data_IF_655956552831
#
_entry.id   IF_655956552831
#
_cell.length_a   1.000
_cell.length_b   1.000
_cell.length_c   1.000
_cell.angle_alpha   90.00
_cell.angle_beta   90.00
_cell.angle_gamma   90.00
#
_symmetry.space_group_name_H-M   'P 1'
#
loop_
_entity.id
_entity.type
_entity.pdbx_description
1 polymer ?
#
# COMPACT_ATOMS: atom_id res chain seq x y z
N UNK A 1 27.76 17.37 -1.23
CA UNK A 1 27.04 16.69 -1.77
C UNK A 1 25.71 17.19 -1.22
N UNK A 2 24.52 17.57 -2.44
CA UNK A 2 23.07 17.68 -1.23
C UNK A 2 22.59 16.18 -1.15
N UNK A 3 22.65 16.05 0.19
CA UNK A 3 21.83 14.62 1.03
C UNK A 3 20.12 15.16 1.20
N UNK A 4 19.55 13.81 1.33
CA UNK A 4 18.19 13.95 1.71
C UNK A 4 17.54 15.13 2.21
N UNK A 5 18.61 15.08 3.51
CA UNK A 5 18.15 16.20 4.41
C UNK A 5 18.51 17.86 4.01
N UNK A 6 19.38 17.66 2.98
CA UNK A 6 19.00 19.21 2.29
C UNK A 6 17.66 19.61 1.80
N UNK A 7 17.54 18.91 1.01
CA UNK A 7 16.23 19.04 0.85
C UNK A 7 15.26 19.27 1.32
N UNK A 8 15.03 18.07 2.79
CA UNK A 8 14.44 18.48 3.56
C UNK A 8 14.05 20.11 4.13
N UNK A 9 15.74 20.24 4.11
CA UNK A 9 15.77 21.93 4.60
C UNK A 9 15.07 22.92 3.87
N UNK A 10 14.99 22.55 2.63
CA UNK A 10 14.56 23.77 1.58
C UNK A 10 13.65 24.09 1.35
N UNK A 11 12.95 23.07 1.93
CA UNK A 11 11.47 22.67 2.11
C UNK A 11 10.96 23.56 2.99
N UNK A 12 11.78 23.84 4.28
CA UNK A 12 10.68 23.99 5.42
C UNK A 12 10.06 25.89 5.23
N UNK A 13 10.37 26.30 4.11
CA UNK A 13 10.08 27.93 4.04
C UNK A 13 8.30 27.82 3.36
N UNK A 14 8.31 26.67 2.62
CA UNK A 14 6.96 26.02 1.98
C UNK A 14 6.07 25.41 2.77
N UNK A 15 6.68 24.49 3.87
CA UNK A 15 5.77 23.92 4.95
C UNK A 15 5.93 24.38 6.06
N UNK A 16 5.00 25.16 6.83
CA UNK A 16 4.89 26.45 7.64
C UNK A 16 5.79 24.96 9.96
N UNK A 17 5.67 23.74 9.47
CA UNK A 17 6.07 23.13 10.72
C UNK A 17 7.03 22.15 10.01
N UNK A 18 8.25 22.48 10.32
CA UNK A 18 9.83 21.79 10.22
C UNK A 18 9.97 20.44 9.94
N UNK A 19 8.50 20.43 11.17
CA UNK A 19 8.72 18.47 11.31
C UNK A 19 7.39 18.16 10.30
N UNK A 20 6.37 19.04 9.91
CA UNK A 20 5.24 18.50 8.88
C UNK A 20 5.69 18.15 7.41
N UNK A 21 6.89 19.29 7.36
CA UNK A 21 7.70 18.88 6.16
C UNK A 21 8.13 17.18 5.46
N UNK A 22 8.96 16.44 6.45
CA UNK A 22 9.29 15.06 6.32
C UNK A 22 7.63 14.10 6.31
N UNK A 23 6.51 14.60 6.81
CA UNK A 23 5.46 14.09 6.64
C UNK A 23 4.62 13.92 5.37
N UNK A 24 4.76 14.86 4.22
CA UNK A 24 4.55 15.36 3.37
C UNK A 24 5.54 15.15 1.97
N UNK A 25 6.61 15.14 2.34
CA UNK A 25 7.87 15.09 1.21
C UNK A 25 8.78 13.73 1.63
N UNK A 26 8.64 12.74 0.34
CA UNK A 26 9.97 11.87 0.21
C UNK A 26 10.94 12.32 -0.99
N UNK A 27 12.03 12.27 -0.46
CA UNK A 27 13.11 12.27 -1.45
C UNK A 27 13.75 11.20 -1.51
N UNK A 28 14.40 10.75 -2.32
CA UNK A 28 14.97 9.15 -2.53
C UNK A 28 15.70 9.34 -4.21
N UNK A 29 16.86 8.54 -4.08
CA UNK A 29 17.93 8.65 -5.01
C UNK A 29 17.35 7.82 -6.15
N UNK A 30 17.92 8.10 -7.74
CA UNK A 30 17.49 7.39 -8.66
C UNK A 30 17.75 5.71 -8.51
N UNK A 31 19.15 5.59 -7.59
CA UNK A 31 19.74 4.28 -7.28
C UNK A 31 19.00 3.48 -6.34
N UNK A 32 18.22 4.00 -5.80
CA UNK A 32 17.40 3.30 -5.41
C UNK A 32 16.04 2.47 -5.99
N UNK A 33 15.46 2.91 -7.40
CA UNK A 33 15.18 2.31 -8.16
C UNK A 33 15.23 0.95 -8.90
N UNK A 34 14.57 0.39 -9.45
CA UNK A 34 14.41 -0.79 -10.22
C UNK A 34 13.78 -0.76 -11.40
N UNK A 35 14.44 -0.34 -12.66
CA UNK A 35 15.91 -0.53 -13.14
C UNK A 35 16.63 0.93 -12.33
N UNK A 36 17.73 1.00 -11.61
CA UNK A 36 18.24 2.59 -10.73
C UNK A 36 18.83 3.11 -12.59
N UNK A 37 18.25 4.58 -11.89
CA UNK A 37 18.38 5.90 -12.47
C UNK A 37 19.40 6.93 -11.86
N UNK A 38 20.70 6.58 -12.29
CA UNK A 38 21.75 7.75 -11.63
C UNK A 38 21.91 9.16 -11.69
N UNK A 39 22.16 10.18 -11.05
CA UNK A 39 22.60 11.22 -11.40
C UNK A 39 20.91 12.13 -11.06
N UNK A 40 19.77 11.03 -10.74
CA UNK A 40 18.17 11.93 -10.48
C UNK A 40 17.96 11.68 -9.22
N UNK A 41 17.36 12.55 -8.72
CA UNK A 41 16.43 12.55 -7.22
C UNK A 41 15.23 13.15 -7.59
N UNK A 42 14.65 11.66 -6.97
CA UNK A 42 12.89 11.60 -7.12
C UNK A 42 12.82 12.23 -5.75
N UNK A 43 11.78 12.90 -6.23
CA UNK A 43 10.37 13.95 -5.33
C UNK A 43 9.09 13.48 -5.22
N UNK A 44 8.67 13.18 -4.19
CA UNK A 44 7.23 13.18 -4.04
C UNK A 44 6.66 13.72 -3.11
N UNK A 45 5.30 14.04 -3.60
CA UNK A 45 4.56 15.15 -2.48
C UNK A 45 3.26 14.87 -2.31
N UNK A 46 2.89 14.97 -0.23
CA UNK A 46 1.62 14.79 -0.04
C UNK A 46 1.08 16.01 0.43
N UNK A 47 0.73 16.76 -0.97
CA UNK A 47 -0.37 18.05 -0.88
C UNK A 47 -1.28 17.66 -1.80
N UNK A 48 -2.92 18.51 -1.30
CA UNK A 48 -3.64 18.90 -1.53
C UNK A 48 -3.65 19.55 -3.13
N UNK A 49 -2.50 20.37 -2.80
CA UNK A 49 -2.70 20.82 -4.60
C UNK A 49 -1.82 21.43 -5.59
N UNK A 50 -1.99 20.50 -6.61
CA UNK A 50 -0.62 20.13 -7.36
C UNK A 50 -0.12 21.46 -8.01
N UNK A 51 -0.46 22.75 -7.77
CA UNK A 51 0.30 23.51 -8.35
C UNK A 51 1.43 24.24 -7.48
N UNK A 52 1.07 23.80 -5.84
CA UNK A 52 2.57 23.66 -5.21
C UNK A 52 3.40 22.93 -5.30
N UNK A 53 3.28 21.16 -5.84
CA UNK A 53 4.50 21.03 -6.36
C UNK A 53 5.12 20.87 -7.50
N UNK A 54 4.76 22.23 -8.42
CA UNK A 54 5.72 22.62 -9.34
C UNK A 54 6.34 23.80 -8.65
N UNK A 55 5.65 24.24 -8.30
CA UNK A 55 6.77 25.93 -6.97
C UNK A 55 7.91 25.11 -6.35
N UNK A 56 7.89 24.15 -5.46
CA UNK A 56 8.68 23.24 -5.18
C UNK A 56 9.51 22.41 -5.77
N UNK A 57 9.28 22.20 -6.97
CA UNK A 57 10.49 21.59 -8.14
C UNK A 57 11.12 22.61 -8.21
N UNK A 58 10.78 23.61 -8.71
CA UNK A 58 11.30 24.75 -9.00
C UNK A 58 12.59 25.25 -8.44
N UNK A 59 12.13 25.53 -7.18
CA UNK A 59 12.72 25.56 -5.78
C UNK A 59 13.99 24.49 -6.17
N UNK A 60 13.61 23.67 -5.99
CA UNK A 60 14.80 22.47 -5.71
C UNK A 60 15.32 21.94 -6.89
N UNK A 61 14.81 22.29 -8.03
CA UNK A 61 15.92 22.51 -9.21
C UNK A 61 17.08 23.75 -9.14
N UNK A 62 16.27 24.66 -8.65
CA UNK A 62 17.68 25.90 -8.76
C UNK A 62 18.62 26.05 -7.08
N UNK A 63 18.28 25.06 -6.50
CA UNK A 63 18.77 24.75 -4.98
C UNK A 63 20.38 23.65 -5.73
N UNK A 64 19.83 22.73 -6.49
CA UNK A 64 20.39 21.87 -6.83
C UNK A 64 21.93 21.97 -8.08
N UNK A 65 22.35 21.20 -7.24
CA UNK A 65 24.02 20.90 -8.08
C UNK A 65 23.93 20.98 -9.58
N UNK A 66 24.29 21.05 -10.80
CA UNK A 66 24.08 20.84 -12.13
C UNK A 66 24.20 19.59 -12.44
N UNK A 67 24.71 18.79 -11.84
CA UNK A 67 24.71 17.45 -11.88
C UNK A 67 23.45 16.55 -11.28
N UNK A 68 22.78 16.94 -10.67
CA UNK A 68 21.46 16.25 -10.29
C UNK A 68 20.28 16.90 -10.64
N UNK A 69 19.92 16.28 -11.13
CA UNK A 69 18.38 16.92 -11.56
C UNK A 69 16.78 16.05 -10.85
N UNK A 70 16.47 16.94 -10.08
CA UNK A 70 14.92 16.64 -9.55
C UNK A 70 13.93 16.55 -9.93
N UNK A 71 13.64 15.25 -10.48
CA UNK A 71 11.95 14.84 -10.52
C UNK A 71 10.97 14.95 -9.91
N UNK A 72 9.90 14.91 -10.70
CA UNK A 72 8.37 14.45 -9.39
C UNK A 72 7.51 13.44 -9.66
N UNK A 73 7.97 12.58 -8.62
CA UNK A 73 6.78 11.37 -8.99
C UNK A 73 6.05 11.31 -8.12
N UNK A 74 4.17 11.26 -8.38
CA UNK A 74 3.21 11.42 -7.99
C UNK A 74 2.82 10.23 -6.55
N UNK A 75 2.81 10.86 -5.00
CA UNK A 75 2.41 9.81 -4.61
C UNK A 75 1.55 8.67 -4.63
N UNK A 76 2.22 7.67 -4.43
CA UNK A 76 1.61 6.27 -4.19
C UNK A 76 0.74 5.94 -2.88
N UNK A 77 -0.82 6.47 -2.88
CA UNK A 77 -1.67 5.88 -1.80
C UNK A 77 -2.16 4.84 -1.59
N UNK A 78 -1.75 4.02 -0.55
CA UNK A 78 -2.31 2.60 -0.41
C UNK A 78 -3.86 2.76 0.81
N UNK A 79 -4.20 2.02 0.98
CA UNK A 79 -5.22 1.65 1.80
C UNK A 79 -4.88 0.72 2.65
N UNK A 80 -4.35 0.43 3.54
CA UNK A 80 -4.48 -0.63 4.33
C UNK A 80 -5.43 -1.04 5.03
N UNK A 81 -6.23 -1.96 5.00
CA UNK A 81 -7.51 -2.71 5.64
C UNK A 81 -6.92 -3.33 6.71
N UNK A 82 -7.01 -3.36 7.65
CA UNK A 82 -6.46 -3.74 9.12
C UNK A 82 -7.38 -4.48 9.99
N UNK A 83 -7.71 -5.52 10.03
CA UNK A 83 -8.60 -6.58 10.52
C UNK A 83 -7.81 -7.54 11.72
N UNK A 84 -8.32 -7.21 12.86
CA UNK A 84 -8.04 -8.05 13.80
C UNK A 84 -8.78 -8.46 15.18
N UNK A 85 -8.35 -9.76 15.74
CA UNK A 85 -8.78 -10.24 16.47
C UNK A 85 -7.97 -10.25 18.00
N UNK A 86 -8.75 -9.60 19.01
CA UNK A 86 -7.76 -9.85 20.95
C UNK A 86 -8.39 -10.72 22.04
N UNK A 87 -8.27 -11.26 22.40
CA UNK A 87 -8.56 -12.32 23.59
C UNK A 87 -7.81 -11.71 24.56
N UNK A 88 -8.64 -11.72 25.90
CA UNK A 88 -8.43 -11.08 26.95
C UNK A 88 -8.35 -11.84 28.04
N UNK A 89 -7.49 -11.62 29.20
CA UNK A 89 -7.77 -12.76 30.43
C UNK A 89 -8.60 -11.65 31.34
N UNK A 90 -10.24 -12.07 31.62
CA UNK A 90 -11.33 -11.45 32.17
C UNK A 90 -11.05 -11.12 33.88
N UNK A 91 -10.13 -11.54 34.33
CA UNK A 91 -10.09 -11.83 35.70
C UNK A 91 -8.64 -10.39 35.82
N UNK A 92 -8.19 -10.37 35.05
CA UNK A 92 -6.70 -9.37 35.05
C UNK A 92 -7.35 -7.90 34.81
N UNK A 93 -8.78 -7.63 34.16
CA UNK A 93 -8.90 -6.40 34.50
C UNK A 93 -10.47 -6.69 34.71
N UNK A 94 -10.48 -4.87 34.78
CA UNK A 94 -11.86 -4.54 35.32
C UNK A 94 -12.53 -3.45 34.20
N UNK A 95 -12.14 -3.77 33.27
CA UNK A 95 -12.87 -3.20 31.92
C UNK A 95 -13.68 -4.28 31.33
N UNK A 96 -14.89 -4.41 30.94
CA UNK A 96 -15.84 -4.72 29.56
C UNK A 96 -15.17 -4.23 28.52
N UNK A 97 -15.68 -6.04 27.72
CA UNK A 97 -15.33 -5.63 26.22
C UNK A 97 -15.04 -4.63 25.58
N UNK A 98 -16.46 -4.08 25.64
CA UNK A 98 -16.93 -2.43 24.82
C UNK A 98 -15.72 -2.00 25.11
N UNK A 99 -15.32 -1.66 26.66
CA UNK A 99 -14.26 -0.57 26.89
C UNK A 99 -13.15 -0.70 26.15
N UNK A 100 -12.71 -1.86 26.82
CA UNK A 100 -11.06 -2.70 25.89
C UNK A 100 -11.38 -2.41 24.01
N UNK A 101 -12.44 -2.88 23.48
CA UNK A 101 -12.61 -2.51 22.40
C UNK A 101 -12.21 -0.92 22.13
N UNK A 102 -13.31 0.04 22.50
CA UNK A 102 -12.87 1.18 22.38
C UNK A 102 -11.22 1.73 22.61
N UNK A 103 -11.06 1.51 24.05
CA UNK A 103 -9.62 2.14 23.85
C UNK A 103 -8.53 1.58 23.20
N UNK A 104 -8.81 -0.17 22.91
CA UNK A 104 -7.87 -1.05 21.95
C UNK A 104 -7.66 0.41 20.74
N UNK A 105 -8.68 0.37 19.89
CA UNK A 105 -9.08 0.92 18.43
C UNK A 105 -8.78 2.64 18.88
N UNK A 106 -8.45 3.32 19.74
CA UNK A 106 -8.20 4.78 19.90
C UNK A 106 -6.57 4.49 19.76
N UNK A 107 -6.04 3.97 20.38
CA UNK A 107 -4.43 3.82 20.94
C UNK A 107 -4.10 2.97 19.83
N UNK A 108 -4.78 2.35 18.55
CA UNK A 108 -4.14 1.62 17.19
C UNK A 108 -4.79 3.35 16.24
N UNK A 109 -5.39 4.06 16.21
CA UNK A 109 -5.45 5.22 15.38
C UNK A 109 -4.98 6.40 16.48
N UNK A 110 -4.38 6.60 17.38
CA UNK A 110 -3.49 6.94 17.09
C UNK A 110 -2.20 7.49 16.87
N UNK A 111 -1.44 6.29 17.29
CA UNK A 111 -0.46 5.78 16.47
C UNK A 111 0.24 5.15 14.99
N UNK A 112 -1.05 4.92 14.30
CA UNK A 112 -0.92 4.76 12.98
C UNK A 112 -1.93 4.95 11.94
N UNK A 113 -2.72 6.06 12.40
CA UNK A 113 -3.84 6.93 11.67
C UNK A 113 -3.64 7.50 10.51
N UNK A 114 -2.32 8.47 11.40
CA UNK A 114 -2.00 9.71 10.44
C UNK A 114 -1.46 8.91 9.12
N UNK A 115 -1.87 9.60 8.16
CA UNK A 115 -0.97 9.63 6.56
C UNK A 115 -0.29 10.52 6.33
N UNK A 116 1.00 9.79 5.99
CA UNK A 116 2.44 10.03 5.81
C UNK A 116 3.39 9.18 5.07
N UNK A 117 4.22 9.98 4.34
CA UNK A 117 5.64 9.47 3.83
C UNK A 117 6.58 8.36 5.13
N UNK A 118 6.41 6.99 4.79
CA UNK A 118 7.11 6.40 5.57
C UNK A 118 6.25 5.61 6.98
N UNK A 119 5.04 6.12 7.02
CA UNK A 119 4.11 5.54 7.76
C UNK A 119 3.84 4.10 7.41
N UNK A 120 5.04 2.90 7.88
CA UNK A 120 5.16 1.66 7.80
C UNK A 120 4.50 1.25 8.74
N UNK A 121 4.11 0.13 8.40
CA UNK A 121 3.32 -0.68 9.20
C UNK A 121 4.16 -1.84 10.57
N UNK A 122 4.43 -2.14 11.04
CA UNK A 122 5.14 -3.00 11.58
C UNK A 122 4.62 -3.96 13.13
N UNK A 123 4.42 -4.87 12.46
CA UNK A 123 3.76 -5.89 12.98
C UNK A 123 3.65 -6.03 14.72
N UNK A 124 5.13 -6.25 15.20
CA UNK A 124 5.72 -6.21 16.80
C UNK A 124 5.57 -4.45 17.38
N UNK A 125 5.40 -3.52 16.55
CA UNK A 125 4.86 -2.01 17.29
C UNK A 125 3.15 -2.37 17.18
N UNK A 126 2.19 -3.34 16.18
CA UNK A 126 1.17 -2.75 16.79
C UNK A 126 0.78 -3.78 17.79
N UNK A 127 1.37 -5.21 17.64
CA UNK A 127 1.10 -5.97 19.35
C UNK A 127 1.42 -5.16 20.34
N UNK A 128 2.78 -4.76 20.12
CA UNK A 128 2.95 -3.70 21.87
C UNK A 128 1.40 -2.65 21.97
N UNK A 129 1.67 -2.20 21.08
CA UNK A 129 0.29 -1.29 21.20
C UNK A 129 -0.76 -1.76 21.92
N UNK A 130 -1.62 -2.88 20.90
CA UNK A 130 -2.76 -3.39 21.53
C UNK A 130 -2.35 -4.09 23.40
N UNK A 131 -1.15 -4.51 23.20
CA UNK A 131 -0.66 -5.14 24.56
C UNK A 131 -0.64 -4.45 25.32
N UNK A 132 -0.16 -3.24 25.62
CA UNK A 132 -0.11 -2.34 26.53
C UNK A 132 -1.39 -0.99 26.73
N UNK A 133 -2.62 -1.58 26.03
CA UNK A 133 -3.92 -0.96 26.52
C UNK A 133 -4.22 -1.34 27.79
N UNK A 134 -4.50 -2.73 27.97
CA UNK A 134 -4.07 -3.05 29.27
C UNK A 134 -3.29 -4.40 29.71
N UNK A 135 -2.00 -4.09 30.33
CA UNK A 135 -1.09 -4.67 30.73
C UNK A 135 -1.10 -6.11 31.58
N UNK A 136 -0.85 -7.27 30.63
CA UNK A 136 -1.13 -8.87 31.39
C UNK A 136 -2.58 -9.28 31.48
N UNK A 137 -3.70 -8.31 31.22
CA UNK A 137 -5.00 -8.63 30.91
C UNK A 137 -4.87 -9.18 28.93
N UNK A 138 -4.03 -9.05 28.38
CA UNK A 138 -3.79 -8.85 26.82
C UNK A 138 -2.51 -9.19 26.71
N UNK A 139 -2.21 -10.40 26.02
CA UNK A 139 -1.21 -10.78 25.64
C UNK A 139 -0.62 -11.09 24.04
N UNK A 140 0.45 -10.69 23.91
CA UNK A 140 1.08 -10.69 21.89
C UNK A 140 0.36 -11.56 21.36
N UNK A 141 0.61 -12.84 22.33
CA UNK A 141 -0.07 -14.30 21.18
C UNK A 141 -1.15 -14.29 21.47
N UNK A 142 -2.16 -13.60 22.15
CA UNK A 142 -3.38 -13.57 21.87
C UNK A 142 -3.94 -13.02 20.90
N UNK A 143 -2.97 -12.48 19.69
CA UNK A 143 -3.36 -11.50 19.30
C UNK A 143 -3.76 -11.86 17.82
N UNK A 144 -4.51 -11.99 17.06
CA UNK A 144 -4.33 -12.35 15.36
C UNK A 144 -4.86 -10.57 14.56
N UNK A 145 -4.22 -11.08 13.50
CA UNK A 145 -3.55 -10.02 12.61
C UNK A 145 -4.22 -10.36 11.19
N UNK A 146 -5.13 -9.89 10.52
CA UNK A 146 -5.39 -10.31 8.94
C UNK A 146 -5.35 -8.72 8.36
N UNK A 147 -4.81 -9.07 6.83
CA UNK A 147 -3.84 -7.57 6.29
C UNK A 147 -4.72 -7.66 4.90
N UNK A 148 -5.41 -6.54 4.23
CA UNK A 148 -5.18 -6.27 2.96
C UNK A 148 -4.93 -5.09 2.67
N UNK A 149 -4.30 -4.88 1.36
CA UNK A 149 -3.83 -4.01 1.04
C UNK A 149 -4.44 -3.33 -0.50
N UNK A 150 -5.01 -2.27 -0.57
CA UNK A 150 -5.98 -1.67 -1.57
C UNK A 150 -5.52 -0.14 -2.27
N UNK A 151 -5.31 -0.16 -3.20
CA UNK A 151 -5.41 1.20 -4.06
C UNK A 151 -5.82 1.25 -5.51
N UNK A 152 -6.64 2.71 -5.88
CA UNK A 152 -7.37 2.69 -7.39
C UNK A 152 -6.26 3.03 -8.12
N UNK A 153 -6.87 2.17 -9.41
CA UNK A 153 -5.78 2.64 -10.04
C UNK A 153 -6.51 2.60 -11.50
N UNK A 154 -6.30 3.70 -12.33
CA UNK A 154 -6.09 4.16 -13.19
C UNK A 154 -5.52 3.28 -14.69
N UNK A 155 -6.39 2.25 -14.81
CA UNK A 155 -5.67 2.02 -16.50
C UNK A 155 -5.89 2.32 -17.51
N UNK A 156 -4.90 2.99 -18.79
CA UNK A 156 -5.09 3.40 -20.12
C UNK A 156 -4.86 2.28 -21.20
N UNK A 157 -5.98 2.05 -21.96
CA UNK A 157 -6.38 1.01 -23.00
C UNK A 157 -5.03 0.55 -23.92
N UNK A 158 -4.50 1.64 -24.02
CA UNK A 158 -3.80 1.96 -25.13
C UNK A 158 -1.94 1.48 -24.71
N UNK A 159 -1.81 1.23 -23.42
CA UNK A 159 -0.62 0.74 -22.70
C UNK A 159 -0.12 -0.01 -22.19
N UNK A 160 0.79 -0.54 -21.76
CA UNK A 160 0.87 -1.30 -20.63
C UNK A 160 1.07 -0.45 -19.32
N UNK A 161 0.19 -1.02 -18.29
CA UNK A 161 -0.14 -0.19 -16.89
C UNK A 161 1.02 -0.83 -15.99
N UNK A 162 1.63 -0.72 -14.99
CA UNK A 162 2.21 -1.00 -13.87
C UNK A 162 2.09 -0.15 -12.79
N UNK A 163 1.78 -1.06 -11.15
CA UNK A 163 2.20 -0.56 -10.18
C UNK A 163 3.05 -1.58 -9.06
N UNK A 164 3.19 -1.05 -7.94
CA UNK A 164 4.15 -1.85 -7.30
C UNK A 164 3.63 -1.56 -5.98
N UNK A 165 3.30 -2.27 -5.11
CA UNK A 165 3.02 -3.03 -3.33
C UNK A 165 4.14 -2.86 -2.67
N UNK A 166 5.55 -2.88 -3.63
CA UNK A 166 6.95 -2.91 -2.86
C UNK A 166 6.91 -3.74 -1.97
N UNK A 167 6.19 -4.75 -1.42
CA UNK A 167 5.87 -5.57 -0.54
C UNK A 167 5.55 -7.27 -1.30
N UNK A 168 6.28 -8.13 -0.93
CA UNK A 168 5.49 -9.41 -0.91
C UNK A 168 4.35 -9.75 -1.00
N UNK A 169 3.90 -10.13 -1.90
CA UNK A 169 2.41 -10.44 -1.76
C UNK A 169 2.31 -12.23 -1.61
N UNK A 170 0.95 -12.52 -1.30
CA UNK A 170 0.98 -14.07 -1.26
C UNK A 170 0.18 -14.77 -2.11
N UNK A 171 1.09 -16.05 -2.64
CA UNK A 171 0.90 -16.34 -3.61
C UNK A 171 0.14 -18.01 -3.50
N UNK A 172 -0.06 -18.88 -4.22
CA UNK A 172 -0.24 -20.25 -4.27
C UNK A 172 -1.81 -20.73 -4.47
N UNK A 173 -2.53 -19.42 -4.54
CA UNK A 173 -3.52 -20.22 -4.62
C UNK A 173 -4.66 -19.44 -6.04
N UNK A 174 -5.40 -19.80 -6.24
CA UNK A 174 -6.13 -18.46 -7.83
C UNK A 174 -6.86 -17.66 -7.28
N UNK A 175 -6.68 -16.20 -7.06
CA UNK A 175 -7.04 -15.32 -6.43
C UNK A 175 -6.79 -15.12 -5.05
N UNK A 176 -5.69 -15.99 -4.70
CA UNK A 176 -5.41 -15.81 -3.21
C UNK A 176 -4.24 -14.24 -2.68
N UNK A 177 -3.65 -13.85 -4.21
CA UNK A 177 -2.92 -12.48 -3.72
C UNK A 177 -3.57 -11.54 -4.35
N UNK A 178 -4.15 -11.86 -4.97
CA UNK A 178 -4.98 -10.37 -5.95
C UNK A 178 -6.22 -10.57 -6.59
N UNK A 179 -6.99 -9.47 -6.50
CA UNK A 179 -8.45 -9.66 -6.92
C UNK A 179 -8.78 -7.95 -6.70
N UNK A 180 -9.18 -7.58 -8.08
CA UNK A 180 -9.55 -6.04 -8.40
C UNK A 180 -11.02 -6.16 -7.94
N UNK A 181 -11.61 -5.21 -8.03
CA UNK A 181 -12.78 -4.77 -8.24
C UNK A 181 -13.41 -4.99 -9.31
N UNK A 182 -15.07 -5.14 -9.80
CA UNK A 182 -15.24 -5.46 -11.16
C UNK A 182 -15.01 -4.32 -12.39
N UNK A 183 -15.15 -4.81 -13.57
CA UNK A 183 -15.01 -3.59 -14.55
C UNK A 183 -15.71 -4.10 -15.81
N UNK A 184 -16.02 -3.59 -16.54
CA UNK A 184 -16.40 -3.58 -17.97
C UNK A 184 -15.55 -3.92 -18.83
N UNK A 185 -15.79 -5.18 -19.20
CA UNK A 185 -14.23 -5.94 -20.62
C UNK A 185 -15.09 -5.82 -22.02
N UNK A 186 -15.02 -4.97 -22.57
CA UNK A 186 -15.12 -4.59 -24.33
C UNK A 186 -14.85 -5.98 -24.93
N UNK A 187 -14.04 -7.08 -24.66
CA UNK A 187 -14.04 -8.65 -25.25
C UNK A 187 -15.49 -9.39 -25.07
N UNK A 188 -15.68 -9.17 -23.88
CA UNK A 188 -17.00 -10.12 -23.31
C UNK A 188 -18.42 -9.53 -23.60
N UNK A 189 -18.43 -7.93 -23.26
CA UNK A 189 -19.11 -7.33 -23.36
C UNK A 189 -20.31 -7.19 -22.15
N UNK A 190 -19.18 -7.49 -20.79
CA UNK A 190 -20.04 -7.97 -19.59
C UNK A 190 -19.59 -6.71 -18.81
N UNK A 191 -19.87 -6.49 -17.55
CA UNK A 191 -19.54 -5.82 -16.46
C UNK A 191 -18.93 -6.49 -14.82
N UNK A 192 -19.38 -7.62 -14.72
CA UNK A 192 -18.79 -8.12 -14.04
C UNK A 192 -17.85 -9.12 -13.78
N UNK A 193 -16.68 -8.66 -14.89
CA UNK A 193 -15.59 -9.35 -15.10
C UNK A 193 -14.31 -8.84 -13.80
N UNK A 194 -13.44 -9.46 -13.33
CA UNK A 194 -12.49 -8.99 -12.44
C UNK A 194 -10.92 -9.01 -13.16
N UNK A 195 -10.29 -8.81 -12.51
CA UNK A 195 -8.46 -9.44 -12.31
C UNK A 195 -8.30 -9.80 -11.36
N UNK A 196 -7.32 -11.75 -10.88
CA UNK A 196 -6.87 -11.93 -10.19
C UNK A 196 -5.96 -12.93 -10.46
N UNK A 197 -4.74 -13.31 -9.70
CA UNK A 197 -3.54 -13.62 -9.91
C UNK A 197 -4.01 -15.38 -9.91
N UNK A 198 -3.24 -16.27 -10.69
CA UNK A 198 -3.22 -17.55 -10.76
C UNK A 198 -2.77 -18.21 -10.15
N UNK A 199 -2.52 -17.88 -9.01
CA UNK A 199 -2.11 -18.76 -7.46
C UNK A 199 -0.65 -19.35 -7.71
N UNK A 200 0.01 -19.50 -9.10
CA UNK A 200 1.10 -20.41 -9.56
C UNK A 200 2.29 -20.44 -9.60
N UNK A 201 2.95 -20.87 -9.90
CA UNK A 201 4.42 -20.73 -9.25
C UNK A 201 5.22 -19.56 -10.65
N UNK A 202 6.64 -18.84 -10.06
CA UNK A 202 6.55 -17.65 -11.06
C UNK A 202 7.82 -18.56 -11.81
N UNK A 203 7.69 -17.81 -12.63
CA UNK A 203 8.61 -18.06 -14.39
C UNK A 203 9.73 -17.72 -13.75
N UNK A 204 10.72 -17.78 -14.80
CA UNK A 204 12.52 -17.33 -14.71
C UNK A 204 12.63 -16.22 -13.99
N UNK A 205 11.84 -15.31 -14.40
CA UNK A 205 11.88 -13.75 -13.91
C UNK A 205 11.15 -13.54 -13.10
N UNK A 206 10.29 -14.13 -12.24
CA UNK A 206 9.90 -14.25 -11.24
C UNK A 206 8.10 -13.55 -11.27
N UNK A 207 8.09 -14.13 -12.69
CA UNK A 207 6.53 -13.43 -12.88
C UNK A 207 5.16 -14.30 -13.04
N UNK A 208 4.06 -14.54 -12.73
CA UNK A 208 2.97 -15.46 -12.60
C UNK A 208 1.71 -14.89 -13.52
N UNK A 209 0.97 -15.49 -14.06
CA UNK A 209 0.31 -14.98 -15.22
C UNK A 209 -1.15 -14.31 -13.88
N UNK A 210 -1.68 -12.97 -14.66
CA UNK A 210 -2.83 -12.27 -14.02
C UNK A 210 -4.19 -13.38 -15.26
N UNK A 211 -5.17 -13.53 -14.74
CA UNK A 211 -6.69 -13.96 -15.15
C UNK A 211 -7.75 -12.91 -15.20
N UNK A 212 -8.54 -13.13 -16.07
CA UNK A 212 -9.62 -12.43 -16.09
C UNK A 212 -10.75 -13.54 -15.51
N UNK A 213 -11.74 -12.94 -14.95
CA UNK A 213 -12.72 -13.68 -14.18
C UNK A 213 -14.17 -13.21 -13.94
N UNK A 214 -14.89 -13.82 -13.98
CA UNK A 214 -16.30 -14.07 -13.42
C UNK A 214 -16.31 -14.70 -12.10
N UNK A 215 -17.41 -13.59 -11.01
CA UNK A 215 -17.80 -14.48 -10.11
C UNK A 215 -19.88 -14.78 -9.92
N UNK A 216 -20.13 -16.42 -10.06
CA UNK A 216 -20.80 -16.40 -10.27
C UNK A 216 -21.49 -17.61 -9.17
N UNK A 217 -22.71 -17.31 -8.40
CA UNK A 217 -23.07 -17.83 -6.90
C UNK A 217 -22.24 -17.87 -6.33
N UNK A 218 -21.04 -16.99 -6.25
CA UNK A 218 -19.73 -16.94 -5.20
C UNK A 218 -18.71 -18.11 -5.60
N UNK A 219 -18.94 -18.66 -6.93
CA UNK A 219 -17.93 -19.75 -7.93
C UNK A 219 -16.89 -18.32 -8.35
N UNK A 220 -15.41 -18.90 -8.62
CA UNK A 220 -14.66 -18.01 -9.95
C UNK A 220 -15.02 -18.55 -10.72
N UNK A 221 -15.25 -18.42 -11.91
CA UNK A 221 -14.55 -18.64 -13.37
C UNK A 221 -13.58 -18.16 -13.81
N UNK A 222 -12.58 -18.81 -14.17
CA UNK A 222 -11.59 -18.18 -15.40
C UNK A 222 -11.78 -17.97 -16.38
N UNK A 223 -12.22 -16.71 -16.82
CA UNK A 223 -12.40 -16.13 -18.62
C UNK A 223 -11.33 -16.28 -19.61
N UNK A 224 -10.05 -16.24 -19.14
CA UNK A 224 -9.23 -15.64 -19.81
C UNK A 224 -7.67 -16.22 -18.75
N UNK A 225 -6.81 -16.89 -19.49
CA UNK A 225 -5.44 -17.24 -18.68
C UNK A 225 -4.46 -16.67 -19.14
N UNK A 226 -4.45 -16.04 -21.05
CA UNK A 226 -2.87 -15.85 -21.39
C UNK A 226 -3.33 -14.22 -21.83
N UNK A 227 -2.27 -13.52 -21.79
CA UNK A 227 -2.46 -12.03 -22.41
C UNK A 227 -3.18 -11.16 -21.53
N UNK A 228 -3.66 -11.47 -20.22
CA UNK A 228 -4.07 -10.55 -19.25
C UNK A 228 -3.42 -9.20 -18.94
N UNK A 229 -1.92 -10.48 -18.16
CA UNK A 229 -1.01 -9.77 -17.47
C UNK A 229 -0.07 -10.20 -16.58
N UNK A 230 0.39 -10.05 -15.69
CA UNK A 230 1.67 -10.59 -14.97
C UNK A 230 1.63 -10.06 -13.33
N UNK A 231 2.21 -10.85 -12.57
CA UNK A 231 2.45 -10.86 -11.07
C UNK A 231 3.84 -11.24 -10.79
N UNK A 232 4.38 -10.15 -9.75
CA UNK A 232 5.50 -10.57 -9.32
C UNK A 232 5.41 -10.52 -7.55
N UNK A 233 5.33 -11.46 -7.14
CA UNK A 233 4.55 -11.68 -5.57
C UNK A 233 6.12 -11.80 -4.60
N UNK A 234 7.01 -11.50 -5.50
CA UNK A 234 8.66 -10.97 -4.86
C UNK A 234 8.13 -9.48 -4.51
N UNK A 235 8.30 -8.91 -5.42
CA UNK A 235 8.37 -7.22 -5.49
C UNK A 235 6.89 -6.67 -5.89
N UNK A 236 5.91 -7.41 -5.37
CA UNK A 236 4.36 -6.80 -5.43
C UNK A 236 4.01 -6.15 -6.70
N UNK A 237 5.30 -6.47 -7.79
CA UNK A 237 5.04 -5.47 -9.31
C UNK A 237 3.95 -6.08 -9.88
N UNK A 238 2.89 -5.58 -10.61
CA UNK A 238 1.87 -5.68 -11.15
C UNK A 238 1.97 -5.30 -12.58
N UNK A 239 1.53 -5.83 -13.61
CA UNK A 239 1.95 -5.71 -15.11
C UNK A 239 -0.26 -5.87 -15.31
N UNK A 240 -0.23 -4.72 -16.07
CA UNK A 240 -1.73 -5.13 -16.92
C UNK A 240 -1.48 -4.94 -18.31
N UNK A 241 -2.09 -5.40 -19.25
CA UNK A 241 -2.44 -5.60 -20.40
C UNK A 241 -2.91 -4.99 -21.77
N UNK A 242 -3.01 -3.63 -22.47
CA UNK A 242 -3.63 -3.04 -23.07
C UNK A 242 -5.11 -3.12 -23.47
N UNK A 243 -5.35 -4.54 -23.59
CA UNK A 243 -6.68 -5.01 -24.41
C UNK A 243 -7.04 -5.54 -23.36
N UNK A 244 -7.08 -5.38 -21.79
CA UNK A 244 -7.99 -6.34 -20.77
C UNK A 244 -9.09 -5.77 -20.95
N UNK A 245 -9.21 -4.08 -20.72
CA UNK A 245 -10.11 -3.06 -20.09
C UNK A 245 -10.40 -2.48 -20.79
N UNK A 246 -11.05 -1.66 -20.58
CA UNK A 246 -11.47 0.14 -21.28
C UNK A 246 -11.13 0.84 -20.43
N UNK A 247 -11.15 2.18 -20.70
CA UNK A 247 -10.67 3.11 -19.74
C UNK A 247 -10.98 3.31 -18.63
N UNK A 248 -10.74 2.74 -17.54
CA UNK A 248 -11.10 2.75 -16.38
C UNK A 248 -10.39 2.70 -15.26
N UNK A 249 -10.77 3.72 -14.47
CA UNK A 249 -10.13 3.46 -12.70
C UNK A 249 -11.15 2.14 -11.87
N UNK A 250 -10.02 0.89 -11.78
CA UNK A 250 -10.25 0.01 -10.57
C UNK A 250 -9.86 -0.07 -9.14
N UNK A 251 -10.36 -0.55 -8.54
CA UNK A 251 -9.83 -1.21 -7.11
C UNK A 251 -8.97 -2.15 -7.09
N UNK A 252 -7.60 -2.02 -6.99
CA UNK A 252 -6.60 -3.19 -6.81
C UNK A 252 -6.43 -3.49 -5.11
N UNK A 253 -7.44 -5.08 -5.05
CA UNK A 253 -6.49 -5.49 -3.84
C UNK A 253 -5.60 -6.41 -3.38
N UNK A 254 -4.70 -5.92 -2.71
CA UNK A 254 -3.72 -7.21 -2.14
C UNK A 254 -3.38 -8.19 -1.09
N UNK A 255 -3.53 -9.14 -1.05
CA UNK A 255 -2.98 -9.97 0.53
C UNK A 255 -1.75 -9.81 0.69
N UNK A 256 -0.90 -9.04 1.57
CA UNK A 256 0.66 -9.27 1.43
C UNK A 256 1.20 -11.01 1.84
N UNK A 257 2.01 -11.14 1.86
CA UNK A 257 2.56 -12.41 2.79
C UNK A 257 2.95 -11.87 4.11
N UNK A 258 3.28 -11.22 4.46
CA UNK A 258 4.13 -10.83 5.75
C UNK A 258 2.82 -9.85 6.23
N UNK A 259 2.64 -9.49 7.62
CA UNK A 259 2.27 -8.52 8.32
C UNK A 259 2.82 -7.59 8.47
N UNK A 260 3.98 -7.25 8.38
CA UNK A 260 4.61 -5.91 8.39
C UNK A 260 5.01 -5.45 7.27
N UNK A 261 4.21 -4.02 6.49
CA UNK A 261 4.05 -3.80 5.28
C UNK A 261 5.20 -2.37 5.75
N UNK A 262 6.44 -1.98 4.62
CA UNK A 262 7.40 -0.98 4.82
C UNK A 262 6.66 0.11 3.26
N UNK A 263 6.74 1.10 3.74
CA UNK A 263 6.35 2.25 3.18
C UNK A 263 7.50 2.98 2.19
N UNK A 264 8.09 3.23 1.81
CA UNK A 264 8.97 3.44 1.19
C UNK A 264 8.88 4.00 -0.37
N UNK A 265 10.02 5.01 -0.57
CA UNK A 265 10.05 6.23 -1.67
C UNK A 265 8.70 7.13 -1.74
N UNK A 266 7.60 6.93 -2.90
CA UNK A 266 6.54 7.49 -3.42
C UNK A 266 5.32 6.84 -2.34
N UNK A 267 5.86 5.61 -1.78
CA UNK A 267 4.45 4.99 -1.37
C UNK A 267 3.99 5.67 0.33
N UNK A 268 2.65 5.86 0.02
CA UNK A 268 2.04 6.25 1.33
C UNK A 268 1.13 5.43 1.82
N UNK A 269 1.18 4.64 2.98
CA UNK A 269 0.30 4.05 4.05
C UNK A 269 -0.83 4.63 4.58
N UNK A 270 -2.04 4.70 4.00
CA UNK A 270 -2.99 4.72 5.12
C UNK A 270 -3.93 3.62 5.54
N UNK A 271 -3.46 3.57 7.13
CA UNK A 271 -4.35 2.36 7.85
C UNK A 271 -5.57 2.41 7.84
N UNK A 272 -6.28 1.77 7.80
CA UNK A 272 -7.73 1.78 8.37
C UNK A 272 -8.05 0.70 9.39
N UNK A 273 -8.82 0.59 10.30
CA UNK A 273 -9.41 -0.54 11.37
C UNK A 273 -10.80 -0.81 10.62
N UNK A 274 -10.44 -2.09 10.04
CA UNK A 274 -11.92 -2.70 9.62
C UNK A 274 -12.87 -3.65 10.53
N UNK A 275 -12.32 -4.73 11.09
CA UNK A 275 -13.32 -5.88 11.81
C UNK A 275 -11.99 -5.89 12.69
N UNK A 276 -12.51 -5.12 14.34
CA UNK A 276 -12.04 -5.33 15.72
C UNK A 276 -12.73 -6.24 16.38
N UNK A 277 -12.28 -7.50 16.93
CA UNK A 277 -13.05 -7.98 18.02
C UNK A 277 -12.17 -7.95 18.78
N UNK A 278 -13.32 -8.36 20.24
CA UNK A 278 -12.86 -8.44 21.21
C UNK A 278 -12.82 -9.47 22.04
N UNK A 279 -12.07 -10.56 22.77
CA UNK A 279 -13.62 -11.83 23.37
C UNK A 279 -12.67 -11.91 25.01
N UNK A 280 -13.40 -12.49 25.52
CA UNK A 280 -12.62 -13.09 26.67
C UNK A 280 -12.15 -14.69 26.33
N UNK A 281 -11.49 -14.67 27.00
CA UNK A 281 -10.29 -16.32 27.17
C UNK A 281 -11.50 -17.04 27.42
#
# INVERSE_FOLDING_TARGET
GVTRNDYLGFMKDFVPDGNAAANVLSVFGGEELDPPYYGRVFVSLLLEDSTSAQDILDLLREKSPLSIMPEYIPPQVFQMNLAYSVFFNSFLTQKNKDQLSFAIRENVESKFGETKFGNSFLRNNFLETVSLTEPGAILPDNISIDINIETDFDIDSSRVEMISFKNEIRSGSIGGGLESSTFYSPKYDRDDVFLIDSGLEADLYGFSPLYLATRTSGIIEVKEQSGVGQINYKTGLIKINPTVTGNETINLKVKPEKTSIDAKQEMVLKIVQTNVEVKPL
#
